data_IF_770177217503
#
_entry.id   IF_770177217503
#
_cell.length_a   1.000
_cell.length_b   1.000
_cell.length_c   1.000
_cell.angle_alpha   90.00
_cell.angle_beta   90.00
_cell.angle_gamma   90.00
#
_symmetry.space_group_name_H-M   'P 1'
#
loop_
_entity.id
_entity.type
_entity.pdbx_description
1 polymer ?
#
# COMPACT_ATOMS: atom_id res chain seq x y z
N UNK A 1 -20.24 -4.50 -13.50
CA UNK A 1 -18.86 -4.99 -13.84
C UNK A 1 -17.66 -3.76 -13.79
N UNK A 2 -18.68 -2.27 -14.01
CA UNK A 2 -17.96 -1.07 -14.02
C UNK A 2 -17.57 -0.60 -12.80
N UNK A 3 -18.27 -1.35 -11.44
CA UNK A 3 -17.69 -0.57 -10.00
C UNK A 3 -16.47 -1.16 -9.30
N UNK A 4 -16.47 -2.91 -9.63
CA UNK A 4 -15.49 -3.64 -9.03
C UNK A 4 -13.97 -2.49 -10.02
N UNK A 5 -13.53 -2.13 -11.01
CA UNK A 5 -12.41 -1.50 -10.77
C UNK A 5 -11.83 -0.09 -10.16
N UNK A 6 -12.59 -0.06 -9.39
CA UNK A 6 -12.60 1.59 -8.65
C UNK A 6 -11.80 1.60 -7.38
N UNK A 7 -11.93 0.06 -6.51
CA UNK A 7 -10.83 -0.30 -5.73
C UNK A 7 -9.69 -0.71 -6.25
N UNK A 8 -9.54 -1.92 -7.13
CA UNK A 8 -8.44 -1.80 -8.10
C UNK A 8 -7.89 -0.62 -8.50
N UNK A 9 -8.50 0.18 -8.77
CA UNK A 9 -8.11 1.50 -9.21
C UNK A 9 -6.92 2.35 -7.22
N UNK A 10 -6.73 1.64 -6.47
CA UNK A 10 -5.93 2.01 -5.53
C UNK A 10 -4.61 1.89 -6.32
N UNK A 11 -4.51 0.96 -7.47
CA UNK A 11 -2.93 0.20 -7.75
C UNK A 11 -3.60 0.74 -8.85
N UNK A 12 -4.83 0.65 -10.26
CA UNK A 12 -4.61 0.91 -11.72
C UNK A 12 -5.52 2.07 -11.82
N UNK A 13 -5.69 3.49 -10.74
CA UNK A 13 -6.58 4.54 -11.28
C UNK A 13 -5.62 5.68 -12.23
N UNK A 14 -4.00 5.48 -11.48
CA UNK A 14 -3.04 6.02 -11.95
C UNK A 14 -2.37 6.05 -13.36
N UNK A 15 -2.62 4.83 -14.06
CA UNK A 15 -2.77 4.24 -15.50
C UNK A 15 -3.25 5.07 -16.65
N UNK A 16 -5.11 5.36 -16.06
CA UNK A 16 -5.46 5.80 -17.15
C UNK A 16 -5.94 7.12 -17.28
N UNK A 17 -4.55 7.61 -16.27
CA UNK A 17 -4.62 9.31 -16.46
C UNK A 17 -3.69 9.82 -17.83
N UNK A 18 -2.99 9.03 -18.32
CA UNK A 18 -2.09 9.18 -19.17
C UNK A 18 -2.62 9.29 -20.55
N UNK A 19 -4.08 9.88 -20.58
CA UNK A 19 -4.55 10.17 -22.22
C UNK A 19 -3.62 10.25 -23.24
N UNK A 20 -3.40 9.59 -23.89
CA UNK A 20 -3.12 9.98 -25.54
C UNK A 20 -3.22 11.50 -25.81
N UNK A 21 -2.86 12.52 -25.20
CA UNK A 21 -2.66 13.80 -25.92
C UNK A 21 -1.11 14.14 -26.59
N UNK A 22 -1.30 13.45 -28.03
CA UNK A 22 0.08 13.27 -28.88
C UNK A 22 0.69 14.70 -28.97
N UNK A 23 1.82 14.94 -28.32
CA UNK A 23 2.78 15.56 -28.24
C UNK A 23 4.06 15.64 -28.60
N UNK A 24 4.23 15.81 -30.04
CA UNK A 24 5.37 15.53 -30.27
C UNK A 24 6.47 15.82 -29.83
N UNK A 25 7.49 14.90 -29.27
CA UNK A 25 8.58 15.25 -28.07
C UNK A 25 9.88 15.32 -29.59
N UNK A 26 10.98 16.27 -29.32
CA UNK A 26 11.68 16.85 -30.62
C UNK A 26 13.07 15.55 -29.92
N UNK A 27 13.20 14.82 -30.77
CA UNK A 27 14.81 13.93 -30.74
C UNK A 27 15.76 14.71 -30.65
N UNK A 28 16.32 14.62 -29.32
CA UNK A 28 17.46 15.01 -29.13
C UNK A 28 18.65 14.43 -28.97
N UNK A 29 19.13 13.95 -29.59
CA UNK A 29 20.65 12.80 -29.42
C UNK A 29 21.56 13.16 -28.42
N UNK A 30 21.95 13.09 -28.13
CA UNK A 30 23.37 13.27 -27.31
C UNK A 30 23.52 12.30 -26.67
N UNK A 31 24.97 11.66 -27.34
CA UNK A 31 25.61 10.47 -26.90
C UNK A 31 26.59 11.58 -26.04
N UNK A 32 25.94 10.68 -24.88
CA UNK A 32 26.76 10.86 -23.09
C UNK A 32 27.26 9.54 -23.22
N UNK A 33 28.09 9.17 -22.90
CA UNK A 33 29.46 8.19 -22.19
C UNK A 33 29.05 7.70 -20.78
N UNK A 34 28.43 6.41 -21.07
CA UNK A 34 28.03 5.86 -19.38
C UNK A 34 29.44 5.06 -18.83
N UNK A 35 29.81 6.25 -17.62
CA UNK A 35 30.58 5.66 -16.89
C UNK A 35 29.62 5.20 -15.53
N UNK A 36 29.94 4.18 -15.11
CA UNK A 36 29.88 3.73 -13.48
C UNK A 36 28.45 3.53 -12.90
N UNK A 37 27.11 3.03 -13.61
CA UNK A 37 26.33 2.84 -12.57
C UNK A 37 27.15 1.54 -11.59
N UNK A 38 27.66 1.69 -10.43
CA UNK A 38 27.55 0.61 -9.58
C UNK A 38 26.14 0.38 -8.87
N UNK A 39 25.73 -0.74 -9.38
CA UNK A 39 24.37 -1.42 -9.11
C UNK A 39 24.83 -1.39 -6.94
N UNK A 40 24.03 -0.89 -6.30
CA UNK A 40 23.73 -1.73 -5.46
C UNK A 40 22.91 -2.15 -4.93
N UNK A 41 23.75 -3.42 -4.97
CA UNK A 41 23.13 -4.92 -4.92
C UNK A 41 23.05 -4.50 -3.35
N UNK A 42 22.14 -4.47 -2.53
CA UNK A 42 21.55 -4.69 -1.47
C UNK A 42 21.88 -6.30 -1.43
N UNK A 43 23.00 -6.71 -0.42
CA UNK A 43 22.29 -7.93 -0.07
C UNK A 43 21.14 -8.49 0.11
N UNK A 44 20.72 -9.44 -0.41
CA UNK A 44 19.59 -9.94 -0.01
C UNK A 44 19.85 -10.21 1.36
N UNK A 45 19.27 -9.69 2.33
CA UNK A 45 18.61 -10.04 3.59
C UNK A 45 18.39 -11.37 3.82
N UNK A 46 19.48 -11.87 4.97
CA UNK A 46 19.44 -13.44 5.04
C UNK A 46 18.39 -13.77 6.20
N UNK A 47 16.90 -13.65 5.61
CA UNK A 47 15.81 -14.16 6.18
C UNK A 47 15.45 -15.21 6.89
N UNK A 48 15.05 -15.51 7.74
CA UNK A 48 15.25 -17.17 8.13
C UNK A 48 13.91 -16.48 8.84
N UNK A 49 13.06 -17.95 9.47
CA UNK A 49 11.64 -18.21 9.89
C UNK A 49 11.70 -17.54 11.23
N UNK A 50 11.18 -17.45 11.92
CA UNK A 50 10.78 -16.44 13.41
C UNK A 50 10.79 -17.41 14.23
N UNK A 51 11.59 -17.52 15.15
CA UNK A 51 11.88 -18.93 15.88
C UNK A 51 10.21 -18.87 17.23
N UNK A 52 9.81 -17.98 17.24
CA UNK A 52 8.48 -17.77 18.57
C UNK A 52 8.05 -16.78 17.42
N UNK A 53 6.73 -17.97 16.59
CA UNK A 53 5.48 -17.15 16.62
C UNK A 53 4.76 -16.49 16.71
N UNK A 54 4.14 -17.14 17.98
CA UNK A 54 4.04 -17.15 19.11
C UNK A 54 3.82 -15.54 19.65
N UNK A 55 5.38 -15.26 20.52
CA UNK A 55 5.81 -14.15 20.82
C UNK A 55 5.67 -12.73 20.17
N UNK A 56 6.01 -13.50 18.91
CA UNK A 56 5.96 -12.39 17.74
C UNK A 56 4.49 -11.58 17.67
N UNK A 57 4.02 -12.80 17.28
CA UNK A 57 2.15 -12.46 17.04
C UNK A 57 1.75 -11.17 18.40
N UNK A 58 2.04 -11.87 19.48
CA UNK A 58 1.43 -11.22 20.44
C UNK A 58 2.29 -9.65 20.83
N UNK A 59 3.54 -9.63 20.60
CA UNK A 59 4.00 -7.75 20.70
C UNK A 59 3.36 -7.45 19.58
N UNK A 60 3.09 -7.89 18.52
CA UNK A 60 3.00 -7.18 17.30
C UNK A 60 1.59 -6.90 17.76
N UNK A 61 0.32 -7.14 18.19
CA UNK A 61 -0.90 -7.14 18.70
C UNK A 61 -0.79 -6.32 19.68
N UNK A 62 0.05 -6.37 20.66
CA UNK A 62 0.42 -5.25 21.98
C UNK A 62 0.25 -4.20 21.01
N UNK A 63 1.63 -3.84 20.67
CA UNK A 63 1.71 -2.30 19.76
C UNK A 63 0.63 -2.02 18.62
N UNK A 64 0.23 -2.77 18.00
CA UNK A 64 -0.93 -2.47 17.59
C UNK A 64 -2.16 -1.73 17.75
N UNK A 65 -2.29 -2.55 18.71
CA UNK A 65 -3.63 -2.71 19.89
C UNK A 65 -3.45 -0.79 20.51
N UNK A 66 -2.66 -0.71 20.77
CA UNK A 66 -1.90 0.91 21.06
C UNK A 66 -2.37 1.74 20.30
N UNK A 67 -2.58 1.97 19.35
CA UNK A 67 -2.34 2.69 18.06
C UNK A 67 -4.20 3.30 17.89
N UNK A 68 -3.98 4.56 18.36
CA UNK A 68 -4.95 5.34 17.47
C UNK A 68 -5.04 6.28 16.57
N UNK A 69 -3.61 6.45 16.20
CA UNK A 69 -3.80 7.18 14.84
C UNK A 69 -2.41 6.90 13.95
N UNK A 70 -2.34 6.91 12.74
CA UNK A 70 -0.97 7.04 12.35
C UNK A 70 -0.69 8.28 11.32
N UNK A 71 0.22 8.62 10.98
CA UNK A 71 0.75 9.71 10.11
C UNK A 71 2.11 9.67 9.78
N UNK A 72 1.79 9.53 8.04
CA UNK A 72 3.76 8.67 7.43
C UNK A 72 3.56 9.69 6.52
N UNK A 73 4.19 10.15 5.72
CA UNK A 73 4.42 10.33 4.09
C UNK A 73 4.63 9.02 3.57
N UNK A 74 4.68 8.74 1.90
CA UNK A 74 4.82 8.03 1.10
C UNK A 74 5.48 8.06 0.56
N UNK A 75 6.03 7.14 -0.65
CA UNK A 75 6.63 6.94 -2.06
C UNK A 75 5.88 5.75 -2.20
N UNK A 76 5.09 5.95 -3.20
CA UNK A 76 4.36 4.87 -3.86
C UNK A 76 5.31 4.52 -5.33
N UNK A 77 5.83 3.28 -5.47
CA UNK A 77 6.40 2.75 -6.49
C UNK A 77 5.46 1.75 -7.38
N UNK A 78 4.90 1.87 -8.89
CA UNK A 78 4.31 0.76 -9.26
C UNK A 78 4.95 0.55 -10.52
N UNK A 79 5.02 -0.76 -10.43
CA UNK A 79 5.24 -1.95 -11.81
C UNK A 79 4.32 -2.32 -12.34
N UNK A 80 4.49 -2.18 -13.71
CA UNK A 80 3.22 -2.60 -14.83
C UNK A 80 4.18 -3.12 -15.81
N UNK A 81 4.37 -4.94 -15.87
CA UNK A 81 5.23 -5.52 -17.25
C UNK A 81 4.80 -4.76 -18.37
N UNK A 82 3.67 -4.55 -18.67
CA UNK A 82 3.00 -4.26 -20.15
C UNK A 82 3.85 -2.82 -20.40
N UNK A 83 4.18 -1.78 -19.79
CA UNK A 83 5.24 -0.57 -19.69
C UNK A 83 6.61 -0.69 -19.56
N UNK A 84 6.94 -1.87 -18.82
CA UNK A 84 8.51 -1.97 -18.86
C UNK A 84 8.86 -1.26 -18.43
N UNK A 85 8.19 -0.67 -16.87
CA UNK A 85 8.23 0.60 -16.01
C UNK A 85 7.91 1.21 -14.65
N UNK A 86 8.74 1.62 -13.92
CA UNK A 86 8.03 2.06 -12.42
C UNK A 86 7.39 3.69 -12.75
N UNK A 87 6.16 3.70 -12.29
CA UNK A 87 6.00 4.92 -12.11
C UNK A 87 5.98 5.52 -10.69
N UNK A 88 6.11 5.89 -9.91
CA UNK A 88 6.52 7.00 -8.71
C UNK A 88 5.34 8.08 -8.45
N UNK A 89 4.87 8.15 -6.97
CA UNK A 89 3.42 9.07 -6.74
C UNK A 89 3.96 9.63 -5.39
N UNK A 90 3.92 10.13 -4.50
CA UNK A 90 4.08 10.62 -3.22
C UNK A 90 3.09 11.12 -2.96
N UNK A 91 2.69 11.49 -1.46
CA UNK A 91 2.12 11.28 -0.58
C UNK A 91 2.32 11.51 0.54
N UNK A 92 1.10 11.28 1.39
CA UNK A 92 0.66 11.25 2.70
C UNK A 92 -0.31 10.20 3.46
N UNK A 93 0.29 9.48 3.98
CA UNK A 93 -0.62 8.67 4.80
C UNK A 93 -1.57 9.08 6.08
N UNK A 94 -2.91 8.96 6.10
CA UNK A 94 -3.06 8.62 7.48
C UNK A 94 -4.14 7.88 7.82
N UNK A 95 -3.96 7.22 8.55
CA UNK A 95 -5.24 6.10 9.78
C UNK A 95 -5.73 6.81 10.87
N UNK A 96 -7.09 6.13 11.22
CA UNK A 96 -7.34 7.02 12.58
C UNK A 96 -8.27 5.45 13.00
N UNK A 97 -7.83 5.30 13.95
CA UNK A 97 -8.59 4.06 14.42
C UNK A 97 -10.73 4.27 14.49
N UNK A 98 -11.18 3.77 13.85
CA UNK A 98 -11.89 2.43 13.71
C UNK A 98 -12.28 3.27 12.21
N UNK A 99 -11.43 2.43 11.27
CA UNK A 99 -11.28 2.19 10.21
C UNK A 99 -11.43 3.57 9.14
N UNK A 100 -10.99 4.39 9.53
CA UNK A 100 -10.81 5.77 8.80
C UNK A 100 -9.26 5.66 8.31
N UNK A 101 -9.17 5.55 6.71
CA UNK A 101 -7.69 5.68 5.99
C UNK A 101 -7.63 7.16 5.09
N UNK A 102 -7.06 7.87 5.06
CA UNK A 102 -6.75 9.00 3.88
C UNK A 102 -5.55 8.53 3.36
N UNK A 103 -5.28 8.44 1.66
CA UNK A 103 -3.67 8.61 0.80
C UNK A 103 -3.98 9.98 0.19
N UNK A 104 -3.76 10.96 0.45
CA UNK A 104 -3.32 12.22 0.42
C UNK A 104 -2.05 12.09 -1.08
N UNK A 105 -2.03 11.90 -2.31
CA UNK A 105 -1.40 11.78 -3.21
C UNK A 105 -1.12 13.77 -3.90
N UNK A 106 0.40 13.59 -3.63
CA UNK A 106 0.93 15.05 -4.07
C UNK A 106 1.45 15.04 -5.61
N UNK A 107 1.99 13.99 -5.95
CA UNK A 107 3.09 14.21 -6.68
C UNK A 107 2.74 12.85 -7.44
N UNK A 108 3.01 12.78 -8.27
CA UNK A 108 3.29 13.56 -9.57
C UNK A 108 1.82 14.42 -10.20
N UNK A 109 0.75 13.95 -9.68
CA UNK A 109 -0.75 14.00 -9.75
C UNK A 109 -1.47 14.64 -8.79
N UNK A 110 -2.05 15.58 -8.08
CA UNK A 110 -3.18 15.66 -7.20
C UNK A 110 -4.43 14.61 -6.49
N UNK A 111 -4.41 13.45 -6.16
CA UNK A 111 -5.26 12.34 -6.37
C UNK A 111 -5.98 12.18 -4.63
N UNK A 112 -6.85 11.70 -4.07
CA UNK A 112 -7.09 11.85 -2.65
C UNK A 112 -8.13 10.20 -2.74
N UNK A 113 -7.83 9.64 -1.78
CA UNK A 113 -8.59 8.13 -1.36
C UNK A 113 -9.12 8.33 -0.04
N UNK A 114 -10.06 8.38 0.44
CA UNK A 114 -10.87 8.53 1.76
C UNK A 114 -11.47 6.93 1.98
N UNK A 115 -11.28 6.21 3.00
CA UNK A 115 -11.94 5.19 3.43
C UNK A 115 -12.83 5.47 4.56
N UNK A 116 -13.95 5.52 4.88
CA UNK A 116 -14.64 6.20 6.45
C UNK A 116 -15.50 4.88 6.42
N UNK A 117 -15.30 3.60 7.10
CA UNK A 117 -16.28 2.37 7.22
C UNK A 117 -16.57 2.28 5.90
N UNK A 118 -17.87 2.17 5.83
CA UNK A 118 -18.46 1.37 4.04
C UNK A 118 -18.37 2.14 3.09
N UNK A 119 -17.59 3.30 3.32
CA UNK A 119 -17.66 4.49 2.40
C UNK A 119 -16.35 4.64 1.86
N UNK A 120 -15.92 4.75 0.46
CA UNK A 120 -15.07 5.21 -0.27
C UNK A 120 -15.34 6.59 -0.67
N UNK A 121 -14.17 7.36 -0.23
CA UNK A 121 -14.37 9.34 -1.46
C UNK A 121 -13.40 8.82 -2.35
N UNK A 122 -13.02 9.10 -3.98
CA UNK A 122 -12.22 9.74 -4.32
C UNK A 122 -12.00 10.87 -4.80
N UNK A 123 -11.03 11.90 -4.94
CA UNK A 123 -11.10 12.77 -5.96
C UNK A 123 -9.63 13.23 -6.59
N UNK A 124 -10.56 13.27 -7.87
CA UNK A 124 -9.49 13.83 -9.18
C UNK A 124 -9.80 14.55 -9.96
N UNK A 125 -8.43 15.92 -9.90
CA UNK A 125 -9.05 17.19 -10.34
C UNK A 125 -10.21 17.71 -10.18
N UNK A 126 -10.32 17.47 -8.30
CA UNK A 126 -11.37 18.52 -8.15
C UNK A 126 -12.73 18.11 -8.17
N UNK A 127 -12.87 16.78 -8.67
CA UNK A 127 -14.24 15.59 -8.71
C UNK A 127 -14.02 14.43 -8.32
N UNK A 128 -15.24 15.06 -7.29
CA UNK A 128 -15.51 13.55 -6.25
C UNK A 128 -16.44 12.47 -7.01
N UNK A 129 -15.60 11.44 -6.22
CA UNK A 129 -16.33 10.34 -6.49
C UNK A 129 -16.89 9.45 -5.76
N UNK A 130 -17.64 8.29 -5.08
CA UNK A 130 -18.22 8.04 -4.06
C UNK A 130 -18.62 6.26 -4.34
N UNK A 131 -18.16 5.66 -3.39
CA UNK A 131 -18.50 4.38 -3.64
C UNK A 131 -19.07 3.78 -2.18
N UNK A 132 -20.04 2.81 -2.10
CA UNK A 132 -20.99 2.03 -0.77
C UNK A 132 -20.29 0.74 -1.24
N UNK A 133 -19.58 0.59 0.10
CA UNK A 133 -19.38 -1.15 -0.33
C UNK A 133 -19.67 -1.68 1.03
N UNK A 134 -20.79 -1.19 1.69
CA UNK A 134 -21.93 -2.20 2.55
C UNK A 134 -22.62 -3.05 1.71
N UNK A 135 -22.30 -4.22 2.47
CA UNK A 135 -22.70 -6.07 1.86
C UNK A 135 -22.35 -6.25 1.11
N UNK A 136 -20.77 -5.73 0.75
CA UNK A 136 -19.75 -6.59 -0.44
C UNK A 136 -19.19 -7.36 0.27
N UNK A 137 -18.94 -8.24 0.63
CA UNK A 137 -18.09 -9.81 1.46
C UNK A 137 -16.86 -9.06 0.93
N UNK A 138 -17.02 -9.34 -0.24
CA UNK A 138 -15.40 -9.33 -1.32
C UNK A 138 -14.97 -7.79 -1.14
N UNK A 139 -15.25 -6.78 -0.90
CA UNK A 139 -14.94 -5.12 -0.35
C UNK A 139 -14.40 -5.66 1.11
N UNK A 140 -15.29 -5.72 1.56
CA UNK A 140 -14.93 -5.96 3.25
C UNK A 140 -13.73 -6.68 3.23
N UNK A 141 -13.22 -7.67 2.30
CA UNK A 141 -11.90 -8.73 2.86
C UNK A 141 -10.89 -7.79 2.42
N UNK A 142 -11.22 -7.43 1.31
CA UNK A 142 -9.96 -6.45 0.67
C UNK A 142 -9.48 -4.63 1.54
N UNK A 143 -10.49 -4.66 2.11
CA UNK A 143 -10.35 -3.58 2.92
C UNK A 143 -9.86 -4.02 4.70
N UNK A 144 -10.62 -4.66 5.05
CA UNK A 144 -9.79 -5.45 5.96
C UNK A 144 -8.21 -5.81 6.20
N UNK A 145 -8.04 -6.61 4.33
CA UNK A 145 -6.63 -6.60 4.09
C UNK A 145 -5.41 -5.53 4.25
N UNK A 146 -6.07 -4.61 3.36
CA UNK A 146 -5.66 -3.78 3.20
C UNK A 146 -5.08 -2.64 4.72
N UNK A 147 -5.94 -2.60 5.34
CA UNK A 147 -5.94 -1.66 6.66
C UNK A 147 -5.32 -2.50 7.75
N UNK A 148 -5.24 -3.95 7.77
CA UNK A 148 -4.17 -5.20 8.27
C UNK A 148 -2.89 -4.89 7.77
N UNK A 149 -2.39 -4.73 6.30
CA UNK A 149 -1.38 -4.43 5.74
C UNK A 149 -0.43 -3.10 6.11
N UNK A 150 -1.52 -2.07 6.00
CA UNK A 150 -0.81 -0.27 6.49
C UNK A 150 -0.57 -0.31 7.69
N UNK A 151 -1.96 -0.89 9.10
CA UNK A 151 -1.40 -0.73 10.47
C UNK A 151 -0.24 -1.62 11.04
N UNK A 152 -0.14 -2.59 10.48
CA UNK A 152 0.62 -3.96 11.15
C UNK A 152 -0.48 -4.92 11.99
N UNK A 153 -1.96 -4.23 11.85
CA UNK A 153 -2.66 -4.81 13.12
C UNK A 153 -2.85 -6.44 11.73
N UNK A 154 -2.79 -7.65 12.44
CA UNK A 154 -2.80 -8.77 11.61
C UNK A 154 -4.14 -9.86 12.14
N UNK A 155 -4.26 -9.41 13.17
CA UNK A 155 -5.22 -9.73 14.05
C UNK A 155 -6.80 -10.02 14.17
N UNK A 156 -7.14 -9.05 12.69
CA UNK A 156 -8.29 -8.61 11.55
C UNK A 156 -8.18 -9.74 10.64
N UNK A 157 -7.05 -10.65 10.12
CA UNK A 157 -6.97 -11.35 8.81
C UNK A 157 -7.59 -12.52 8.98
N UNK A 158 -8.07 -12.96 10.38
CA UNK A 158 -8.70 -14.46 10.53
C UNK A 158 -8.12 -16.00 9.68
N UNK A 159 -8.99 -16.72 9.35
CA UNK A 159 -8.27 -17.53 8.71
C UNK A 159 -8.40 -17.61 7.21
N UNK A 160 -8.81 -16.22 6.42
CA UNK A 160 -8.46 -15.90 5.20
C UNK A 160 -7.88 -15.74 4.80
N UNK A 161 -6.79 -16.00 5.31
CA UNK A 161 -5.02 -15.30 4.76
C UNK A 161 -4.29 -16.49 5.47
N UNK A 162 -3.19 -16.70 4.46
CA UNK A 162 -2.11 -17.88 5.23
C UNK A 162 -0.92 -16.66 5.40
N UNK A 163 -0.27 -16.19 6.58
CA UNK A 163 0.75 -15.39 6.81
C UNK A 163 1.91 -16.16 7.62
N UNK A 164 3.03 -15.77 6.09
CA UNK A 164 4.45 -16.29 7.00
C UNK A 164 5.30 -14.91 7.40
N UNK A 165 5.69 -15.63 8.48
CA UNK A 165 6.50 -13.92 9.25
C UNK A 165 8.02 -15.07 9.54
N UNK A 166 9.28 -14.28 8.86
CA UNK A 166 10.35 -14.25 8.94
C UNK A 166 11.10 -13.37 9.37
N UNK A 167 12.69 -13.25 9.94
CA UNK A 167 13.04 -12.20 10.18
C UNK A 167 14.25 -11.66 9.90
N UNK A 168 15.46 -10.71 9.83
CA UNK A 168 16.45 -10.30 9.29
C UNK A 168 17.33 -9.73 10.55
N UNK A 169 18.31 -9.27 10.48
CA UNK A 169 18.88 -8.08 11.15
C UNK A 169 18.41 -7.00 11.18
N UNK A 170 17.46 -6.41 10.11
CA UNK A 170 17.31 -5.42 9.92
C UNK A 170 15.43 -5.20 10.17
N UNK A 171 14.56 -5.83 9.65
CA UNK A 171 13.46 -6.01 9.75
C UNK A 171 12.58 -7.51 10.06
N UNK A 172 11.67 -7.40 10.14
CA UNK A 172 10.84 -8.62 9.52
C UNK A 172 9.98 -8.66 8.41
N UNK A 173 9.84 -9.57 7.86
CA UNK A 173 8.99 -9.57 6.42
C UNK A 173 7.96 -10.49 6.62
N UNK A 174 7.13 -10.41 6.70
CA UNK A 174 5.43 -10.63 6.52
C UNK A 174 5.19 -11.17 5.30
N UNK A 175 4.56 -12.59 4.97
CA UNK A 175 3.95 -12.55 3.39
C UNK A 175 2.65 -13.02 3.52
N UNK A 176 1.85 -12.78 3.51
CA UNK A 176 0.37 -12.80 3.35
C UNK A 176 -0.31 -12.86 1.90
N UNK A 177 -1.19 -14.00 1.93
CA UNK A 177 -1.72 -14.69 0.66
C UNK A 177 -2.98 -14.67 1.05
N UNK A 178 -3.68 -14.14 0.53
CA UNK A 178 -5.14 -14.49 0.49
C UNK A 178 -5.71 -16.36 -0.06
N UNK A 179 -6.39 -16.83 1.03
CA UNK A 179 -7.30 -17.89 0.56
C UNK A 179 -8.33 -17.87 -0.81
N UNK A 180 -8.82 -16.79 -0.86
CA UNK A 180 -10.10 -16.95 -1.46
C UNK A 180 -9.80 -16.33 -2.98
N UNK A 181 -10.27 -17.30 -3.84
CA UNK A 181 -9.77 -17.21 -5.65
C UNK A 181 -10.45 -16.18 -5.60
N UNK A 182 -11.41 -15.11 -5.13
CA UNK A 182 -12.04 -13.78 -5.62
C UNK A 182 -10.92 -13.25 -5.41
N UNK A 183 -10.30 -12.87 -4.65
CA UNK A 183 -9.14 -11.81 -3.93
C UNK A 183 -8.37 -12.35 -4.66
N UNK A 184 -8.55 -13.09 -4.65
CA UNK A 184 -6.11 -13.59 -5.52
C UNK A 184 -6.44 -13.42 -7.14
N UNK A 185 -7.66 -13.22 -7.63
CA UNK A 185 -7.82 -13.18 -8.71
C UNK A 185 -7.39 -11.46 -8.90
N UNK A 186 -7.18 -10.39 -7.69
CA UNK A 186 -6.67 -9.74 -7.69
C UNK A 186 -5.39 -9.14 -7.15
N UNK A 187 -5.42 -9.82 -6.14
CA UNK A 187 -3.81 -9.44 -4.81
C UNK A 187 -3.18 -11.07 -5.34
N UNK A 188 -2.09 -11.49 -5.60
CA UNK A 188 -1.36 -12.85 -5.52
C UNK A 188 -1.12 -13.11 -3.92
N UNK A 189 -0.43 -11.92 -3.41
CA UNK A 189 0.52 -11.69 -2.12
C UNK A 189 0.51 -10.35 -1.69
N UNK A 190 0.96 -10.10 -0.49
CA UNK A 190 1.43 -9.00 0.17
C UNK A 190 2.45 -9.17 0.87
N UNK A 191 3.47 -8.27 1.01
CA UNK A 191 4.83 -8.52 1.55
C UNK A 191 4.84 -7.10 2.72
N UNK A 192 4.71 -7.25 3.73
CA UNK A 192 5.19 -6.37 4.61
C UNK A 192 6.69 -6.35 5.36
N UNK A 193 7.01 -5.24 5.01
CA UNK A 193 8.50 -4.66 5.97
C UNK A 193 7.99 -4.43 7.23
N UNK A 194 8.64 -4.96 8.66
CA UNK A 194 8.06 -3.94 9.74
C UNK A 194 9.34 -3.58 10.20
N UNK A 195 9.62 -2.51 10.49
CA UNK A 195 10.68 -2.23 11.80
C UNK A 195 11.17 -3.05 13.04
N UNK A 196 12.14 -3.58 12.95
CA UNK A 196 12.82 -4.43 13.71
C UNK A 196 12.46 -3.66 15.39
N UNK A 197 12.73 -2.88 15.72
CA UNK A 197 12.49 -1.86 17.08
C UNK A 197 11.49 -1.41 17.22
N UNK A 198 10.55 -0.73 16.49
CA UNK A 198 9.29 -0.69 16.97
C UNK A 198 7.82 -1.27 16.26
N UNK A 199 8.40 -2.45 15.29
CA UNK A 199 6.95 -3.02 14.48
C UNK A 199 6.33 -2.24 13.69
N UNK A 200 6.56 -1.00 13.44
CA UNK A 200 6.07 -0.16 12.73
C UNK A 200 6.15 -0.55 10.61
N UNK A 201 5.05 -0.31 9.93
CA UNK A 201 5.64 -0.48 8.68
C UNK A 201 6.31 0.24 7.78
N UNK A 202 7.74 -0.17 7.67
CA UNK A 202 8.44 0.56 6.66
C UNK A 202 7.99 0.29 5.20
N UNK A 203 7.46 -0.60 4.58
CA UNK A 203 7.15 -1.22 3.43
C UNK A 203 6.14 -2.00 3.02
N UNK A 204 5.71 -1.72 2.02
CA UNK A 204 4.03 -2.26 1.68
C UNK A 204 4.44 -2.63 0.60
N UNK A 205 4.43 -4.00 0.23
CA UNK A 205 4.08 -4.27 -1.36
C UNK A 205 3.10 -5.23 -1.57
N UNK A 206 1.80 -4.93 -2.58
CA UNK A 206 1.28 -5.96 -3.11
C UNK A 206 1.43 -5.93 -4.64
N UNK A 207 1.82 -7.21 -4.95
CA UNK A 207 1.51 -7.87 -5.65
C UNK A 207 0.35 -8.64 -6.45
N UNK A 208 -0.18 -8.18 -7.46
CA UNK A 208 -1.07 -8.34 -8.46
C UNK A 208 -1.30 -9.69 -9.07
N UNK A 209 -0.27 -10.15 -9.44
CA UNK A 209 0.34 -11.41 -10.25
C UNK A 209 2.30 -11.26 -9.87
N UNK A 210 2.25 -12.20 -11.01
CA UNK A 210 3.94 -12.31 -10.92
C UNK A 210 4.74 -11.22 -10.80
N UNK A 211 4.23 -10.50 -11.87
CA UNK A 211 5.17 -9.65 -12.46
C UNK A 211 4.83 -8.05 -12.26
N UNK A 212 3.61 -7.88 -11.74
CA UNK A 212 2.96 -6.61 -11.40
C UNK A 212 2.91 -6.25 -9.78
N UNK A 213 3.42 -4.87 -9.33
CA UNK A 213 3.32 -4.62 -8.21
C UNK A 213 2.89 -3.28 -7.92
N UNK A 214 2.48 -2.97 -6.66
CA UNK A 214 2.63 -1.54 -6.11
C UNK A 214 3.28 -1.69 -4.86
N UNK A 215 4.14 -1.14 -4.40
CA UNK A 215 5.07 -0.59 -3.49
C UNK A 215 4.41 0.42 -3.00
N UNK A 216 4.97 0.31 -1.44
CA UNK A 216 5.25 1.98 -0.43
C UNK A 216 6.18 1.48 -0.18
N UNK A 217 6.91 3.23 0.30
CA UNK A 217 7.72 3.09 1.72
C UNK A 217 7.40 4.05 2.37
N UNK A 218 7.31 3.88 3.42
CA UNK A 218 6.51 4.94 4.32
C UNK A 218 8.14 5.41 5.30
N UNK A 219 7.53 6.93 5.33
CA UNK A 219 9.15 7.17 6.63
C UNK A 219 8.26 8.71 6.88
N UNK A 220 8.58 9.78 8.00
CA UNK A 220 8.40 10.23 8.59
C UNK A 220 6.42 10.22 9.41
N UNK A 221 7.06 9.01 9.99
CA UNK A 221 6.17 8.42 10.56
C UNK A 221 5.55 8.80 11.70
N UNK A 222 4.28 9.26 12.23
CA UNK A 222 3.97 9.66 13.82
C UNK A 222 2.54 8.99 14.21
N UNK A 223 2.93 8.26 15.50
CA UNK A 223 1.81 7.57 15.99
C UNK A 223 1.06 8.34 17.24
N UNK A 224 -0.17 8.10 17.06
CA UNK A 224 -1.12 8.29 18.22
C UNK A 224 -1.33 10.25 18.28
N UNK A 225 -0.79 10.84 16.89
CA UNK A 225 -0.96 12.29 17.05
C UNK A 225 -2.29 12.76 16.52
N UNK A 226 -2.71 13.94 16.91
CA UNK A 226 -4.20 13.86 15.97
C UNK A 226 -3.86 14.22 14.70
N UNK A 227 -4.98 14.03 14.13
CA UNK A 227 -5.64 13.92 12.59
C UNK A 227 -6.76 15.23 12.42
N UNK A 228 -6.46 16.28 11.88
CA UNK A 228 -7.70 17.29 11.79
C UNK A 228 -8.54 16.62 11.02
N UNK A 229 -10.34 16.34 11.30
CA UNK A 229 -10.99 15.36 11.11
C UNK A 229 -12.03 15.66 9.58
N UNK A 230 -11.45 17.00 9.05
CA UNK A 230 -11.44 17.46 7.42
C UNK A 230 -10.72 16.55 6.72
N UNK A 231 -9.88 16.02 7.30
CA UNK A 231 -8.58 14.73 6.48
C UNK A 231 -9.51 13.46 6.03
N UNK A 232 -10.61 13.02 6.85
CA UNK A 232 -11.86 12.13 6.88
C UNK A 232 -13.03 12.97 6.05
N UNK A 233 -13.22 13.91 5.51
CA UNK A 233 -14.42 14.44 5.07
C UNK A 233 -15.00 13.43 3.71
N UNK A 234 -16.37 13.30 4.15
CA UNK A 234 -16.89 12.47 2.92
C UNK A 234 -17.44 13.28 2.22
N UNK A 235 -17.75 15.24 2.18
CA UNK A 235 -18.32 15.44 1.69
C UNK A 235 -17.58 16.35 0.37
#
# INVERSE_FOLDING_TARGET
MKRLSIILSIGMLMAAQFGLSGAAFPSAATSGTMSGMASVQGTAADYKAVADKAAFRKELASKTSALTTIQAKFVQTKYLSVFSREMKSEGRFYWQKTDKICLDYRTPVAYEIVINGDKIKTVNAGKASFIDTKGNPMMDQMSTLITSCMTGDLTKLGTDFTVNVEESSADYRLTIVPKSKTVRAYIDKMVILLNRKDLSVNRLTMYENASDYTMYDFTDKKFNAAIPQTVFNMR
#
